data_IF_016439716611
#
_entry.id   IF_016439716611
#
_cell.length_a   1.000
_cell.length_b   1.000
_cell.length_c   1.000
_cell.angle_alpha   90.00
_cell.angle_beta   90.00
_cell.angle_gamma   90.00
#
_symmetry.space_group_name_H-M   'P 1'
#
loop_
_entity.id
_entity.type
_entity.pdbx_description
1 polymer ?
#
# COMPACT_ATOMS: atom_id res chain seq x y z
N UNK A 1 -12.28 17.39 -2.22
CA UNK A 1 -12.11 15.60 -2.99
C UNK A 1 -10.71 15.40 -2.61
N UNK A 2 -9.25 16.51 -3.04
CA UNK A 2 -8.05 16.70 -2.95
C UNK A 2 -7.65 16.30 -1.51
N UNK A 3 -8.46 16.83 -0.28
CA UNK A 3 -7.62 16.70 1.14
C UNK A 3 -8.56 15.07 1.53
N UNK A 4 -9.49 14.31 1.34
CA UNK A 4 -9.64 13.03 1.30
C UNK A 4 -8.63 12.08 1.25
N UNK A 5 -7.88 11.91 -0.46
CA UNK A 5 -7.17 11.37 -0.86
C UNK A 5 -5.29 11.65 0.21
N UNK A 6 -5.36 12.56 0.43
CA UNK A 6 -4.62 12.52 1.72
C UNK A 6 -4.43 12.09 2.62
N UNK A 7 -5.35 12.29 3.31
CA UNK A 7 -5.83 11.58 4.78
C UNK A 7 -6.48 10.28 4.79
N UNK A 8 -6.39 9.56 3.56
CA UNK A 8 -6.30 8.20 3.16
C UNK A 8 -4.78 8.03 3.14
N UNK A 9 -3.86 8.33 2.44
CA UNK A 9 -2.63 8.50 2.63
C UNK A 9 -1.75 8.67 3.50
N UNK A 10 -2.28 8.95 4.77
CA UNK A 10 -1.62 9.24 6.35
C UNK A 10 -2.43 8.21 6.88
N UNK A 11 -3.46 7.17 6.46
CA UNK A 11 -4.13 6.17 6.94
C UNK A 11 -3.07 5.34 6.25
N UNK A 12 -2.94 4.81 5.28
CA UNK A 12 -1.68 4.42 4.42
C UNK A 12 -0.11 4.15 5.01
N UNK A 13 0.20 5.26 6.15
CA UNK A 13 1.30 5.37 6.68
C UNK A 13 0.83 4.15 8.01
N UNK A 14 -0.12 3.58 8.42
CA UNK A 14 -0.77 3.12 9.93
C UNK A 14 0.26 1.82 10.35
N UNK A 15 0.99 1.25 8.82
CA UNK A 15 1.28 0.11 9.32
C UNK A 15 3.43 0.23 9.34
N UNK A 16 3.84 1.09 8.90
CA UNK A 16 5.05 1.88 8.79
C UNK A 16 5.08 2.72 10.44
N UNK A 17 3.49 3.36 10.67
CA UNK A 17 3.57 4.25 11.97
C UNK A 17 3.31 3.33 13.47
N UNK A 18 2.78 1.98 13.10
CA UNK A 18 2.74 0.87 13.82
C UNK A 18 4.48 0.28 14.05
N UNK A 19 5.12 -0.17 13.13
CA UNK A 19 6.12 -0.54 12.73
C UNK A 19 7.46 0.48 13.27
N UNK A 20 7.29 1.95 13.44
CA UNK A 20 7.95 2.82 14.17
C UNK A 20 7.46 3.03 15.57
N UNK A 21 6.34 2.51 15.85
CA UNK A 21 5.94 3.04 17.32
C UNK A 21 6.85 1.76 18.47
N UNK A 22 7.37 1.12 18.31
CA UNK A 22 8.20 0.22 18.82
C UNK A 22 7.94 -0.81 19.65
N UNK A 23 6.40 -0.99 19.43
CA UNK A 23 5.71 -2.10 19.85
C UNK A 23 6.15 -3.85 19.51
N UNK A 24 6.74 -4.73 19.63
CA UNK A 24 6.59 -5.78 19.49
C UNK A 24 6.10 -6.79 18.14
N UNK A 25 4.80 -5.74 17.38
CA UNK A 25 4.69 -6.43 16.32
C UNK A 25 5.34 -7.30 15.28
N UNK A 26 5.15 -8.46 15.31
CA UNK A 26 5.87 -9.24 14.53
C UNK A 26 6.29 -8.60 13.15
N UNK A 27 7.45 -8.81 12.10
CA UNK A 27 7.54 -8.86 10.99
C UNK A 27 6.15 -9.15 9.99
N UNK A 28 5.73 -10.53 10.80
CA UNK A 28 4.85 -10.85 9.44
C UNK A 28 3.75 -10.58 9.64
N UNK A 29 3.09 -9.74 11.05
CA UNK A 29 2.03 -8.63 10.97
C UNK A 29 2.50 -7.65 10.45
N UNK A 30 2.97 -7.26 10.44
CA UNK A 30 3.24 -5.56 8.82
C UNK A 30 3.44 -6.17 8.04
N UNK A 31 3.81 -7.56 7.49
CA UNK A 31 3.61 -7.96 6.06
C UNK A 31 2.23 -7.94 5.57
N UNK A 32 1.41 -8.63 6.52
CA UNK A 32 -0.37 -9.10 6.36
C UNK A 32 -0.79 -7.82 6.19
N UNK A 33 -0.82 -6.91 7.05
CA UNK A 33 -1.23 -5.65 6.67
C UNK A 33 -0.69 -4.79 5.78
N UNK A 34 0.90 -5.10 5.43
CA UNK A 34 0.67 -3.88 4.17
C UNK A 34 0.03 -4.66 2.98
N UNK A 35 0.57 -6.18 2.66
CA UNK A 35 -0.32 -7.08 1.80
C UNK A 35 -1.92 -6.75 1.28
N UNK A 36 -2.52 -6.70 2.45
CA UNK A 36 -4.20 -6.45 2.45
C UNK A 36 -4.17 -5.07 2.28
N UNK A 37 -3.42 -4.07 2.58
CA UNK A 37 -3.55 -3.16 2.23
C UNK A 37 -3.48 -2.50 0.98
N UNK A 38 -2.81 -3.02 0.43
CA UNK A 38 -1.92 -2.91 -1.33
C UNK A 38 -2.91 -3.29 -2.10
N UNK A 39 -3.24 -5.18 -1.76
CA UNK A 39 -4.74 -5.30 -2.37
C UNK A 39 -6.24 -4.78 -2.29
N UNK A 40 -6.22 -4.10 -1.64
CA UNK A 40 -7.43 -3.38 -1.18
C UNK A 40 -7.57 -2.25 -2.11
N UNK A 41 -6.41 -1.65 -1.67
CA UNK A 41 -6.09 -0.16 -3.14
C UNK A 41 -5.82 -0.61 -4.40
N UNK A 42 -5.52 -1.60 -5.16
CA UNK A 42 -5.15 -1.81 -6.18
C UNK A 42 -6.62 -2.62 -6.71
N UNK A 43 -7.38 -3.04 -5.84
CA UNK A 43 -8.59 -3.59 -5.89
C UNK A 43 -9.64 -2.38 -6.23
N UNK A 44 -9.62 -1.36 -5.76
CA UNK A 44 -10.31 -0.07 -6.08
C UNK A 44 -9.83 0.84 -6.99
N UNK A 45 -9.04 0.90 -7.37
CA UNK A 45 -8.34 1.39 -8.69
C UNK A 45 -8.22 0.76 -9.91
N UNK A 46 -8.27 -0.79 -9.62
CA UNK A 46 -8.65 -1.06 -11.25
C UNK A 46 -10.15 -1.07 -11.45
N UNK A 47 -10.91 -1.04 -10.33
CA UNK A 47 -12.38 -1.24 -10.37
C UNK A 47 -12.97 0.23 -10.62
N UNK A 48 -12.58 1.32 -10.38
CA UNK A 48 -12.65 2.85 -10.65
C UNK A 48 -12.33 3.08 -12.04
N UNK A 49 -10.86 1.81 -12.33
CA UNK A 49 -10.93 2.57 -14.00
C UNK A 49 -11.77 2.24 -15.28
N UNK A 50 -12.55 3.20 -15.43
CA UNK A 50 -13.09 3.22 -16.87
C UNK A 50 -12.05 2.53 -18.06
N UNK A 51 -11.10 2.70 -18.24
CA UNK A 51 -10.26 2.25 -19.22
C UNK A 51 -10.18 0.58 -19.08
N UNK A 52 -10.01 -0.30 -18.20
CA UNK A 52 -10.17 -1.29 -18.09
C UNK A 52 -11.15 -2.14 -18.44
N UNK A 53 -12.04 -2.46 -19.93
CA UNK A 53 -12.76 -2.94 -19.99
C UNK A 53 -12.88 -4.72 -19.76
N UNK A 54 -11.85 -5.07 -20.08
CA UNK A 54 -11.73 -6.72 -20.01
C UNK A 54 -11.58 -7.06 -19.03
N UNK A 55 -11.96 -8.56 -18.29
CA UNK A 55 -10.90 -9.00 -17.45
C UNK A 55 -9.52 -9.11 -17.36
N UNK A 56 -9.26 -9.46 -18.64
CA UNK A 56 -7.84 -9.51 -18.08
C UNK A 56 -6.74 -8.28 -18.01
N UNK A 57 -7.63 -7.00 -19.00
CA UNK A 57 -6.72 -5.73 -18.29
C UNK A 57 -7.03 -5.98 -16.64
N UNK A 58 -8.36 -5.82 -16.11
CA UNK A 58 -7.95 -5.67 -14.92
C UNK A 58 -7.26 -6.34 -14.39
N UNK A 59 -7.04 -7.83 -14.08
CA UNK A 59 -6.35 -8.36 -13.91
C UNK A 59 -4.89 -8.17 -13.96
N UNK A 60 -4.40 -7.33 -15.19
CA UNK A 60 -3.28 -7.13 -14.90
C UNK A 60 -3.09 -5.55 -14.27
N UNK A 61 -4.23 -4.97 -14.49
CA UNK A 61 -3.87 -3.60 -14.08
C UNK A 61 -3.93 -3.87 -12.15
N UNK A 62 -4.71 -5.21 -11.67
CA UNK A 62 -4.56 -5.47 -10.49
C UNK A 62 -2.75 -5.88 -10.16
N UNK A 63 -2.54 -6.37 -10.95
CA UNK A 63 -0.83 -7.19 -10.74
C UNK A 63 0.04 -5.65 -10.63
N UNK A 64 -0.07 -4.53 -11.74
CA UNK A 64 0.87 -3.53 -11.58
C UNK A 64 0.43 -2.38 -10.57
N UNK A 65 -0.83 -2.46 -10.18
CA UNK A 65 -1.17 -1.27 -9.35
C UNK A 65 -0.71 -2.05 -7.81
N UNK A 66 -1.00 -3.32 -7.47
CA UNK A 66 -0.70 -4.18 -6.60
C UNK A 66 1.00 -3.60 -6.22
N UNK A 67 1.58 -4.30 -7.41
CA UNK A 67 3.37 -4.31 -6.73
C UNK A 67 3.86 -3.00 -7.10
N UNK A 68 2.98 -1.88 -7.44
CA UNK A 68 3.51 -0.23 -7.36
C UNK A 68 3.22 -0.30 -6.19
N UNK A 69 2.29 -0.41 -5.47
CA UNK A 69 1.99 0.12 -3.83
C UNK A 69 3.13 -0.48 -2.83
N UNK A 70 3.05 -1.87 -2.82
CA UNK A 70 4.01 -2.58 -2.48
C UNK A 70 5.41 -2.28 -2.41
N UNK A 71 6.02 -2.01 -3.76
CA UNK A 71 7.05 -1.24 -3.83
C UNK A 71 7.36 0.15 -3.28
N UNK A 72 5.94 0.99 -3.27
CA UNK A 72 6.38 2.09 -2.46
C UNK A 72 6.32 2.01 -0.90
N UNK A 73 5.99 1.35 -0.35
CA UNK A 73 5.70 0.42 1.15
C UNK A 73 7.22 0.29 1.70
N UNK A 74 7.89 -0.40 0.43
CA UNK A 74 9.55 -0.59 0.56
C UNK A 74 10.33 0.02 0.97
N UNK A 75 10.55 1.04 -0.30
CA UNK A 75 10.97 2.11 -0.27
C UNK A 75 11.17 3.21 0.85
N UNK A 76 10.14 3.17 1.51
CA UNK A 76 9.49 4.23 2.33
C UNK A 76 9.87 3.18 3.51
N UNK A 77 9.81 2.30 4.39
CA UNK A 77 10.45 1.84 5.15
C UNK A 77 12.19 1.18 5.09
N UNK A 78 12.29 1.37 3.92
CA UNK A 78 14.25 1.58 3.74
C UNK A 78 14.81 3.05 3.92
N UNK A 79 13.72 3.87 3.30
CA UNK A 79 14.20 5.22 3.50
C UNK A 79 13.91 4.97 5.68
N UNK A 80 12.92 4.74 5.88
CA UNK A 80 12.89 5.22 7.34
C UNK A 80 14.11 4.32 8.43
N UNK A 81 14.37 3.54 7.80
CA UNK A 81 15.51 2.16 8.51
C UNK A 81 16.91 3.26 8.20
N UNK A 82 17.28 3.67 6.78
CA UNK A 82 18.20 3.82 6.72
C UNK A 82 18.73 5.73 7.16
N UNK A 83 17.38 6.27 7.85
CA UNK A 83 17.27 7.46 8.46
C UNK A 83 17.57 7.42 10.00
N UNK A 84 17.00 5.98 10.53
CA UNK A 84 16.79 5.61 11.94
C UNK A 84 18.39 4.94 12.59
N UNK A 85 18.83 4.41 12.10
CA UNK A 85 20.09 4.10 11.87
C UNK A 85 21.45 5.00 11.39
#
# INVERSE_FOLDING_TARGET
MKKIIFASFALFMSPLALAASGKGISWYWLLVIAVGISASLSTLLVWKSKKLNTFTLKAVGFGAWFWFIIFIEVMVYGFYVGLTK
#
